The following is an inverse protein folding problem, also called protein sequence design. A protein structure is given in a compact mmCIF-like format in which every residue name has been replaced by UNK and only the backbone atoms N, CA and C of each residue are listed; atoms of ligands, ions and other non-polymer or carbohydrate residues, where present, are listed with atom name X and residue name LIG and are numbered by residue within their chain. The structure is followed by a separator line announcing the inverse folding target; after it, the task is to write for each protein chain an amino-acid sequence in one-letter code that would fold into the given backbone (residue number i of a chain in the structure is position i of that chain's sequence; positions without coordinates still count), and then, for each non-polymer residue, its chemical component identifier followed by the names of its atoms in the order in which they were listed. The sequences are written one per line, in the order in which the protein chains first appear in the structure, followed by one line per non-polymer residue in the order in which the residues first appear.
data_IF_019364527770
#
_entry.id   IF_019364527770
#
_cell.length_a   1.000
_cell.length_b   1.000
_cell.length_c   1.000
_cell.angle_alpha   90.00
_cell.angle_beta   90.00
_cell.angle_gamma   90.00
#
_symmetry.space_group_name_H-M   'P 1'
#
loop_
_entity.id
_entity.type
_entity.pdbx_description
1 polymer ?
#
# COMPACT_ATOMS: atom_id res chain seq x y z
N UNK A 1 -0.99 3.97 -26.13
CA UNK A 1 -1.65 4.33 -24.88
C UNK A 1 -0.99 4.49 -23.28
N UNK A 2 -1.61 5.53 -22.81
CA UNK A 2 -0.67 5.92 -21.48
C UNK A 2 -0.56 4.41 -20.38
N UNK A 3 0.96 4.54 -19.90
CA UNK A 3 1.21 3.42 -19.24
C UNK A 3 0.83 3.80 -17.93
N UNK A 4 0.65 4.40 -17.09
CA UNK A 4 1.02 5.05 -15.72
C UNK A 4 0.43 3.68 -14.83
N UNK A 5 1.71 3.95 -13.40
CA UNK A 5 1.15 2.64 -12.63
C UNK A 5 2.27 3.38 -11.37
N UNK A 6 2.02 2.96 -10.47
CA UNK A 6 2.62 3.07 -9.01
C UNK A 6 2.76 1.17 -8.65
N UNK A 7 3.96 1.01 -8.29
CA UNK A 7 4.25 -0.30 -7.56
C UNK A 7 5.06 -0.02 -6.14
N UNK A 8 4.90 -0.77 -5.06
CA UNK A 8 6.05 -1.28 -4.27
C UNK A 8 6.16 -2.37 -3.64
N UNK A 9 7.08 -2.59 -3.70
CA UNK A 9 7.87 -4.16 -3.24
C UNK A 9 8.22 -3.98 -1.80
N UNK A 10 7.43 -4.85 -1.15
CA UNK A 10 8.12 -5.00 0.35
C UNK A 10 8.81 -6.63 0.51
N UNK A 11 9.59 -6.34 0.90
CA UNK A 11 10.40 -7.67 1.29
C UNK A 11 11.01 -7.62 2.48
N UNK A 12 10.96 -8.66 2.96
CA UNK A 12 11.02 -9.59 4.90
C UNK A 12 11.40 -11.04 4.27
N UNK A 13 11.80 -11.29 5.83
CA UNK A 13 12.31 -12.58 5.77
C UNK A 13 11.12 -13.74 5.73
N UNK A 14 10.25 -13.29 6.10
CA UNK A 14 9.10 -14.50 5.74
C UNK A 14 8.53 -14.49 4.36
N UNK A 15 8.38 -13.06 3.91
CA UNK A 15 7.66 -12.86 3.07
C UNK A 15 7.99 -11.91 1.76
N UNK A 16 7.56 -11.52 0.35
CA UNK A 16 8.25 -11.01 -0.44
C UNK A 16 7.07 -10.10 -1.39
N UNK A 17 6.66 -9.57 -1.51
CA UNK A 17 5.43 -9.13 -1.97
C UNK A 17 5.42 -7.46 -2.76
N UNK A 18 4.95 -7.89 -4.05
CA UNK A 18 4.81 -6.89 -5.20
C UNK A 18 3.27 -6.31 -5.50
N UNK A 19 3.04 -5.12 -4.91
CA UNK A 19 1.85 -4.69 -5.28
C UNK A 19 1.54 -3.24 -6.33
N UNK A 20 1.11 -3.07 -7.31
CA UNK A 20 0.90 -2.14 -8.25
C UNK A 20 -0.58 -1.91 -8.10
N UNK A 21 -1.02 -0.92 -8.50
CA UNK A 21 -2.16 -0.18 -8.97
C UNK A 21 -1.94 0.86 -10.67
N UNK A 22 -2.55 0.13 -11.59
CA UNK A 22 -2.81 1.28 -12.39
C UNK A 22 -3.28 2.30 -12.72
N UNK A 23 -3.68 3.15 -13.81
CA UNK A 23 -3.62 4.18 -14.00
C UNK A 23 -5.42 3.93 -14.29
N UNK A 24 -5.73 2.89 -14.92
CA UNK A 24 -7.20 2.25 -14.75
C UNK A 24 -7.84 1.86 -13.57
N UNK A 25 -7.35 2.17 -12.46
CA UNK A 25 -7.53 1.69 -11.05
C UNK A 25 -7.61 0.01 -11.28
N UNK A 26 -6.92 -0.79 -11.50
CA UNK A 26 -6.46 -2.11 -11.94
C UNK A 26 -5.22 -2.37 -10.73
N UNK A 27 -5.47 -3.23 -10.19
CA UNK A 27 -4.73 -3.83 -8.92
C UNK A 27 -4.11 -5.32 -9.43
N UNK A 28 -2.41 -4.97 -8.63
CA UNK A 28 -1.96 -6.44 -8.82
C UNK A 28 -1.30 -6.66 -7.88
N UNK A 29 -1.72 -8.03 -7.03
CA UNK A 29 -1.17 -8.23 -5.88
C UNK A 29 -0.03 -9.68 -6.35
N UNK A 30 1.06 -9.98 -5.92
CA UNK A 30 2.31 -11.29 -5.88
C UNK A 30 2.93 -11.07 -4.64
N UNK A 31 2.73 -12.40 -4.27
CA UNK A 31 3.91 -12.96 -3.36
C UNK A 31 5.06 -13.18 -4.43
N UNK A 32 6.23 -13.37 -4.05
CA UNK A 32 7.01 -13.30 -4.95
C UNK A 32 8.11 -14.20 -4.43
N UNK A 33 7.42 -14.84 -3.24
CA UNK A 33 8.48 -15.58 -2.82
C UNK A 33 7.64 -17.10 -3.38
N UNK A 34 6.53 -16.81 -3.66
CA UNK A 34 5.68 -18.27 -4.07
C UNK A 34 5.57 -18.17 -5.45
N UNK A 35 5.43 -17.42 -6.10
CA UNK A 35 5.49 -16.83 -7.80
C UNK A 35 6.27 -16.05 -8.12
N UNK A 36 7.42 -16.09 -8.31
CA UNK A 36 8.66 -15.20 -8.89
C UNK A 36 8.34 -14.72 -10.01
N UNK A 37 8.01 -15.37 -10.66
CA UNK A 37 7.34 -14.99 -12.37
C UNK A 37 5.70 -14.00 -12.66
N UNK A 38 5.15 -13.56 -11.17
CA UNK A 38 4.06 -12.76 -11.05
C UNK A 38 3.23 -13.73 -12.09
N UNK A 39 2.60 -14.22 -12.17
CA UNK A 39 1.78 -15.17 -12.73
C UNK A 39 0.17 -15.15 -12.06
N UNK A 40 -0.22 -15.07 -11.46
CA UNK A 40 -1.04 -15.21 -10.34
C UNK A 40 -1.29 -14.02 -9.69
N UNK A 41 -2.05 -13.04 -9.89
CA UNK A 41 -2.74 -12.15 -9.30
C UNK A 41 -3.56 -12.50 -8.13
N UNK A 42 -2.89 -12.53 -6.92
CA UNK A 42 -3.54 -12.88 -5.73
C UNK A 42 -4.79 -11.36 -5.50
N UNK A 43 -4.74 -10.11 -5.94
CA UNK A 43 -5.81 -8.87 -5.68
C UNK A 43 -7.22 -9.45 -5.29
N UNK A 44 -8.24 -9.00 -4.66
CA UNK A 44 -9.17 -9.48 -4.51
C UNK A 44 -10.16 -10.83 -4.38
N UNK A 45 -9.01 -11.76 -3.99
CA UNK A 45 -9.25 -13.17 -3.66
C UNK A 45 -9.45 -13.24 -2.34
N UNK A 46 -10.05 -14.11 -1.63
CA UNK A 46 -10.45 -14.18 -0.19
C UNK A 46 -9.40 -15.28 0.43
N UNK A 47 -8.08 -15.60 -0.16
CA UNK A 47 -7.08 -15.91 0.13
C UNK A 47 -6.09 -15.67 1.04
N UNK A 48 -4.95 -16.77 1.99
CA UNK A 48 -4.19 -16.01 2.88
C UNK A 48 -2.62 -16.04 2.07
N UNK A 49 -1.58 -15.28 2.43
CA UNK A 49 -0.35 -15.46 1.86
C UNK A 49 0.57 -14.90 3.00
N UNK A 50 1.83 -15.67 2.76
CA UNK A 50 2.47 -15.84 3.78
C UNK A 50 2.08 -15.54 5.94
N UNK A 51 0.79 -16.17 5.92
CA UNK A 51 0.19 -16.01 6.87
C UNK A 51 -0.85 -13.78 7.33
N UNK A 52 -1.05 -14.01 5.96
CA UNK A 52 -1.91 -12.46 5.74
C UNK A 52 -2.80 -12.66 5.21
N UNK A 53 -4.42 -12.12 5.26
CA UNK A 53 -5.07 -12.09 4.73
C UNK A 53 -5.07 -10.99 3.57
N UNK A 54 -5.68 -11.63 2.01
CA UNK A 54 -5.51 -10.48 1.12
C UNK A 54 -5.79 -9.39 1.10
N UNK A 55 -6.91 -9.22 1.66
CA UNK A 55 -8.09 -8.17 1.78
C UNK A 55 -6.90 -7.22 2.93
N UNK A 56 -6.28 -7.46 4.03
CA UNK A 56 -5.77 -6.48 5.25
C UNK A 56 -4.05 -6.03 4.34
N UNK A 57 -3.82 -7.27 3.57
CA UNK A 57 -2.56 -7.26 3.00
C UNK A 57 -2.61 -5.64 2.24
N UNK A 58 -3.41 -5.69 1.07
CA UNK A 58 -3.95 -4.78 0.30
C UNK A 58 -3.85 -3.63 0.92
N UNK A 59 -4.60 -3.56 1.35
CA UNK A 59 -5.13 -1.85 2.26
C UNK A 59 -3.73 -1.51 2.83
N UNK A 60 -2.94 -1.85 3.56
CA UNK A 60 -1.65 -1.86 4.39
C UNK A 60 -0.68 -1.38 3.38
N UNK A 61 -0.77 -2.33 1.99
CA UNK A 61 0.42 -2.42 0.88
C UNK A 61 -0.15 -1.00 -0.04
N UNK A 62 -1.31 -0.80 -0.07
CA UNK A 62 -2.00 0.49 -0.83
C UNK A 62 -1.45 1.64 -0.27
N UNK A 63 -1.86 1.57 1.52
CA UNK A 63 -1.02 3.06 2.43
C UNK A 63 -0.01 3.10 2.10
N UNK A 64 0.53 2.56 2.35
CA UNK A 64 2.62 2.55 1.81
C UNK A 64 2.98 2.71 0.74
N UNK A 65 1.86 2.49 -0.19
CA UNK A 65 2.18 2.59 -2.04
C UNK A 65 1.76 4.55 -1.96
N UNK A 66 0.98 4.71 -1.19
CA UNK A 66 -0.17 5.87 -0.99
C UNK A 66 1.26 7.26 -0.22
N UNK A 67 2.00 6.61 0.79
CA UNK A 67 2.96 7.40 1.49
C UNK A 67 4.33 7.68 0.71
N UNK A 68 4.50 6.75 -0.06
CA UNK A 68 5.53 6.74 -1.15
C UNK A 68 5.06 7.80 -2.37
N UNK A 69 4.23 8.24 -2.54
CA UNK A 69 3.60 8.54 -4.07
C UNK A 69 4.28 9.88 -4.34
N UNK A 70 4.23 11.20 -3.27
CA UNK A 70 4.68 12.14 -2.60
C UNK A 70 5.53 12.56 -1.94
N UNK A 71 6.19 11.08 -1.17
CA UNK A 71 7.46 11.65 -0.26
C UNK A 71 8.34 12.55 -0.12
N UNK A 72 8.87 12.99 0.55
CA UNK A 72 9.65 13.57 -0.11
C UNK A 72 11.20 13.88 1.11
N UNK A 73 12.54 13.61 1.30
CA UNK A 73 13.58 13.62 1.80
C UNK A 73 13.28 12.39 2.78
N UNK A 74 13.34 12.37 4.26
CA UNK A 74 13.08 11.18 4.98
C UNK A 74 11.96 9.77 4.97
N UNK A 75 10.30 10.70 4.62
CA UNK A 75 9.73 10.18 4.51
C UNK A 75 10.12 8.58 3.35
N UNK A 76 10.50 9.13 1.88
CA UNK A 76 10.80 8.17 1.03
C UNK A 76 11.73 7.14 1.63
N UNK A 77 12.66 7.06 2.32
CA UNK A 77 13.28 6.11 3.51
C UNK A 77 12.55 5.41 4.72
N UNK A 78 11.63 6.18 5.15
CA UNK A 78 11.47 5.68 6.48
C UNK A 78 9.92 6.03 6.27
N UNK A 79 9.60 5.01 5.52
CA UNK A 79 7.76 5.95 5.35
C UNK A 79 6.91 5.15 6.36
N UNK A 80 6.99 4.18 6.76
CA UNK A 80 6.41 3.55 8.55
C UNK A 80 6.43 4.87 9.38
N UNK A 81 7.36 5.12 9.32
CA UNK A 81 7.57 6.71 10.47
C UNK A 81 6.50 7.87 9.95
N UNK A 82 6.01 7.88 8.77
CA UNK A 82 5.12 8.79 8.14
C UNK A 82 3.56 8.23 8.54
N UNK A 83 3.44 7.22 8.64
CA UNK A 83 2.55 6.14 8.84
C UNK A 83 2.07 6.54 10.40
N UNK A 84 2.73 6.01 11.16
CA UNK A 84 2.64 6.15 12.66
C UNK A 84 3.90 6.67 12.90
N UNK A 85 3.86 8.33 13.42
CA UNK A 85 4.82 9.10 13.94
C UNK A 85 5.06 8.48 15.02
N UNK A 86 4.38 7.70 16.09
CA UNK A 86 4.52 7.31 17.52
C UNK A 86 5.61 6.59 17.28
N UNK A 87 6.09 5.64 16.82
CA UNK A 87 6.75 4.58 16.01
C UNK A 87 6.47 3.46 16.69
N UNK A 88 5.05 3.45 16.83
CA UNK A 88 4.23 1.83 17.02
C UNK A 88 4.57 0.57 15.80
N UNK A 89 4.87 1.06 14.53
CA UNK A 89 4.69 0.32 13.03
C UNK A 89 6.40 0.83 12.79
N UNK A 90 7.26 -0.47 12.45
CA UNK A 90 7.96 0.09 12.07
C UNK A 90 8.73 -1.09 10.76
N UNK A 91 7.86 -1.58 10.35
CA UNK A 91 7.76 -2.88 9.50
C UNK A 91 6.17 -3.48 9.14
N UNK A 92 6.20 -3.85 7.82
CA UNK A 92 4.60 -4.52 7.41
C UNK A 92 3.84 -5.33 8.25
N UNK A 93 4.99 -5.99 8.77
CA UNK A 93 4.81 -7.17 9.41
C UNK A 93 3.88 -6.73 11.05
N UNK A 94 4.45 -5.29 11.58
CA UNK A 94 3.65 -5.17 12.62
C UNK A 94 2.36 -4.13 12.04
N UNK A 95 2.41 -3.63 10.62
CA UNK A 95 1.38 -2.97 10.59
C UNK A 95 0.20 -4.00 10.67
N UNK A 96 0.32 -5.25 9.79
CA UNK A 96 -0.46 -6.38 9.91
C UNK A 96 -1.18 -6.80 11.03
N UNK A 97 -0.80 -6.22 12.09
CA UNK A 97 -1.65 -6.31 13.62
C UNK A 97 -3.07 -5.94 13.63
N UNK A 98 -3.86 -7.01 13.83
CA UNK A 98 -5.47 -6.38 13.64
C UNK A 98 -5.94 -5.33 14.24
N UNK A 99 -5.14 -4.90 15.24
CA UNK A 99 -5.70 -3.30 15.75
C UNK A 99 -5.88 -2.12 14.87
N UNK A 100 -4.87 -2.45 13.86
CA UNK A 100 -4.80 -1.56 12.87
C UNK A 100 -5.90 -1.68 12.03
N UNK A 101 -6.39 -2.51 11.84
CA UNK A 101 -7.41 -3.45 10.66
C UNK A 101 -8.12 -1.94 9.89
N UNK A 102 -9.37 -1.51 11.33
CA UNK A 102 -10.16 -0.31 11.19
C UNK A 102 -9.33 0.65 10.41
N UNK A 103 -8.54 1.04 10.73
CA UNK A 103 -7.43 2.53 10.11
C UNK A 103 -7.56 1.77 9.00
N UNK A 104 -6.63 0.79 8.47
CA UNK A 104 -5.94 0.97 6.79
C UNK A 104 -7.44 0.37 6.57
N UNK A 105 -8.41 -0.03 6.56
CA UNK A 105 -9.45 -0.47 5.59
C UNK A 105 -10.47 0.74 5.39
N UNK A 106 -10.91 1.30 5.97
CA UNK A 106 -11.72 2.65 6.36
C UNK A 106 -11.16 4.18 6.69
N UNK A 107 -10.49 4.48 6.96
CA UNK A 107 -9.84 5.62 7.22
C UNK A 107 -9.12 5.90 6.39
N UNK A 108 -8.01 5.21 5.93
CA UNK A 108 -6.84 5.43 4.90
C UNK A 108 -7.69 5.64 3.10
N UNK A 109 -7.35 6.79 2.51
CA UNK A 109 -7.46 6.90 1.41
C UNK A 109 -7.25 5.85 0.07
N UNK A 110 -7.61 5.73 -1.01
CA UNK A 110 -6.42 4.38 -1.60
C UNK A 110 -6.22 5.24 -2.32
N UNK A 111 -4.79 3.86 -3.20
CA UNK A 111 -4.01 5.07 -4.19
C UNK A 111 -5.91 4.81 -5.51
N UNK A 112 -5.72 5.77 -6.33
CA UNK A 112 -6.42 6.02 -7.39
C UNK A 112 -6.02 6.50 -8.42
N UNK A 113 -6.29 7.05 -9.50
CA UNK A 113 -6.29 7.50 -10.69
C UNK A 113 -7.97 7.68 -11.15
N UNK A 114 -7.93 9.42 -11.38
CA UNK A 114 -8.80 9.90 -12.19
C UNK A 114 -8.57 9.94 -13.37
N UNK A 115 -7.59 9.88 -14.28
CA UNK A 115 -7.31 9.80 -15.65
C UNK A 115 -6.26 9.07 -16.22
N UNK A 116 -5.69 8.27 -16.93
CA UNK A 116 -4.17 7.80 -17.62
C UNK A 116 -4.00 9.02 -18.85
N UNK A 117 -2.77 9.95 -17.38
CA UNK A 117 -2.51 11.33 -18.24
C UNK A 117 -1.41 10.74 -18.74
N UNK A 118 -0.45 11.10 -19.77
CA UNK A 118 1.14 10.99 -20.49
C UNK A 118 1.92 11.88 -19.61
N UNK A 119 1.74 11.25 -17.89
CA UNK A 119 3.02 11.86 -17.17
C UNK A 119 2.70 12.21 -15.74
N UNK A 120 3.52 12.31 -14.24
CA UNK A 120 3.21 12.78 -13.46
C UNK A 120 2.31 13.82 -13.29
N UNK A 121 0.95 14.13 -13.67
CA UNK A 121 0.15 15.43 -13.42
C UNK A 121 -0.73 14.85 -12.41
N UNK A 122 -0.44 15.83 -10.85
CA UNK A 122 -1.17 15.47 -10.06
C UNK A 122 -2.48 15.29 -9.40
N UNK A 123 -3.12 16.43 -10.90
CA UNK A 123 -4.73 16.41 -10.66
C UNK A 123 -4.90 15.13 -11.26
N UNK A 124 -4.45 14.17 -12.23
CA UNK A 124 -5.09 12.55 -12.73
C UNK A 124 -4.43 11.71 -11.67
N UNK A 125 -3.57 12.28 -10.45
CA UNK A 125 -3.40 11.27 -9.41
C UNK A 125 -4.35 10.82 -8.14
N UNK A 126 -5.16 11.50 -8.40
CA UNK A 126 -6.07 11.19 -7.07
C UNK A 126 -5.61 11.73 -5.81
N UNK A 127 -5.81 10.71 -4.74
CA UNK A 127 -5.20 10.88 -3.30
C UNK A 127 -3.44 11.02 -3.36
N UNK A 128 -2.48 12.28 -2.98
CA UNK A 128 -1.52 12.29 -2.85
C UNK A 128 -1.00 12.00 -1.66
N UNK A 129 -1.59 11.79 -0.16
CA UNK A 129 -0.94 11.58 0.91
C UNK A 129 -1.84 10.77 1.60
N UNK A 130 -1.06 9.94 2.54
CA UNK A 130 -1.52 9.05 3.87
C UNK A 130 -2.04 10.02 4.74
N UNK A 131 -3.23 9.42 5.45
CA UNK A 131 -3.60 9.92 6.38
C UNK A 131 -2.35 9.92 7.81
N UNK A 132 -1.88 10.41 8.77
CA UNK A 132 -1.22 9.91 9.58
C UNK A 132 -1.78 8.89 10.99
N UNK A 133 -1.27 7.57 11.32
CA UNK A 133 -2.30 7.17 12.51
C UNK A 133 -2.04 8.36 13.70
N UNK A 134 -3.91 7.96 14.44
CA UNK A 134 -3.39 8.97 15.62
C UNK A 134 -4.73 8.36 16.28
N UNK A 135 -4.28 7.43 17.23
CA UNK A 135 -5.03 6.61 18.30
C UNK A 135 -5.81 7.87 19.40
N UNK A 136 -7.23 8.68 18.27
CA UNK A 136 -8.13 8.97 18.95
C UNK A 136 -9.16 8.43 19.42
N UNK A 137 -8.69 7.68 20.97
CA UNK A 137 -9.66 7.51 21.62
C UNK A 137 -11.01 8.50 21.77
N UNK A 138 -12.20 8.43 21.16
CA UNK A 138 -13.12 8.72 21.66
C UNK A 138 -13.17 9.43 22.89
N UNK A 139 -12.67 10.40 23.27
CA UNK A 139 -13.16 11.00 24.82
C UNK A 139 -15.01 11.68 25.03
#
# INVERSE_FOLDING_TARGET
MPNTYKTVRVVGAAYDFSYSVWCTNEHELYDIKSDPSQMSNLYGSDSVTAGFGILELSARLDSLLLTLKSCKGKICRRPWEALFPKGEVGSLRDAMDQKYDDFFLRKQPQVTFSECARGYLTWAEGALAPIPFSNASTA
#
